data_IF_237597184228
#
_entry.id   IF_237597184228
#
_cell.length_a   1.000
_cell.length_b   1.000
_cell.length_c   1.000
_cell.angle_alpha   90.00
_cell.angle_beta   90.00
_cell.angle_gamma   90.00
#
_symmetry.space_group_name_H-M   'P 1'
#
loop_
_entity.id
_entity.type
_entity.pdbx_description
1 polymer ?
#
# COMPACT_ATOMS: atom_id res chain seq x y z
N UNK A 1 8.37 7.64 -4.84
CA UNK A 1 7.91 8.06 -3.67
C UNK A 1 7.68 7.43 -2.30
N UNK A 2 6.80 6.78 -2.61
CA UNK A 2 5.97 5.64 -1.86
C UNK A 2 7.02 4.80 -1.20
N UNK A 3 8.05 4.05 -1.60
CA UNK A 3 8.93 3.23 -1.12
C UNK A 3 9.79 4.30 0.06
N UNK A 4 9.91 5.39 -0.16
CA UNK A 4 10.47 6.32 0.64
C UNK A 4 9.75 6.82 1.89
N UNK A 5 8.27 6.88 1.41
CA UNK A 5 7.47 7.51 2.35
C UNK A 5 7.48 5.90 3.41
N UNK A 6 7.64 4.94 2.19
CA UNK A 6 7.12 3.78 3.82
C UNK A 6 8.59 3.48 4.61
N UNK A 7 9.90 3.89 4.33
CA UNK A 7 11.33 4.46 4.85
C UNK A 7 10.79 5.33 6.48
N UNK A 8 10.48 6.09 5.66
CA UNK A 8 10.12 7.44 6.99
C UNK A 8 9.21 7.39 8.06
N UNK A 9 8.00 6.28 7.44
CA UNK A 9 7.13 6.09 8.08
C UNK A 9 8.21 5.15 9.50
N UNK A 10 8.54 4.61 9.27
CA UNK A 10 9.08 3.49 10.49
C UNK A 10 10.47 4.63 10.75
N UNK A 11 10.47 4.93 10.53
CA UNK A 11 11.54 6.28 11.25
C UNK A 11 10.89 7.01 12.17
N UNK A 12 9.79 7.66 11.59
CA UNK A 12 8.60 9.05 12.03
C UNK A 12 7.43 8.84 12.86
N UNK A 13 7.02 7.28 12.40
CA UNK A 13 5.87 7.40 12.75
C UNK A 13 5.53 7.23 14.73
N UNK A 14 4.70 7.36 15.38
CA UNK A 14 4.02 7.20 16.64
C UNK A 14 3.66 5.87 16.34
N UNK A 15 3.54 5.07 17.78
CA UNK A 15 3.12 3.90 17.82
C UNK A 15 1.43 3.83 17.40
N UNK A 16 0.93 4.61 17.95
CA UNK A 16 -0.72 5.24 17.55
C UNK A 16 -0.68 5.05 15.61
N UNK A 17 0.12 5.73 15.00
CA UNK A 17 0.15 5.88 13.70
C UNK A 17 0.46 4.47 12.96
N UNK A 18 1.33 3.94 13.91
CA UNK A 18 1.78 2.45 13.55
C UNK A 18 0.40 1.67 13.47
N UNK A 19 0.05 1.58 14.59
CA UNK A 19 -1.23 0.86 14.97
C UNK A 19 -2.13 1.21 13.82
N UNK A 20 -2.74 2.36 13.40
CA UNK A 20 -3.85 2.58 12.57
C UNK A 20 -3.04 2.15 11.44
N UNK A 21 -1.71 1.87 10.58
CA UNK A 21 -1.28 1.34 9.40
C UNK A 21 -1.74 -0.15 9.60
N UNK A 22 -1.50 -0.71 10.48
CA UNK A 22 -1.95 -2.37 10.53
C UNK A 22 -2.83 -2.38 10.48
N UNK A 23 -4.16 -1.35 11.13
CA UNK A 23 -5.65 -2.09 10.88
C UNK A 23 -5.64 -1.50 9.60
N UNK A 24 -5.36 -0.42 8.89
CA UNK A 24 -5.69 -0.37 7.69
C UNK A 24 -5.41 -1.36 6.61
N UNK A 25 -4.00 -2.21 6.98
CA UNK A 25 -3.88 -2.84 5.99
C UNK A 25 -4.88 -4.49 6.36
N UNK A 26 -5.28 -5.01 7.43
CA UNK A 26 -5.91 -5.66 8.13
C UNK A 26 -7.15 -5.67 7.11
N UNK A 27 -7.49 -4.46 7.29
CA UNK A 27 -9.20 -4.50 6.59
C UNK A 27 -8.96 -4.25 5.15
N UNK A 28 -7.69 -4.30 4.37
CA UNK A 28 -7.57 -4.91 2.78
C UNK A 28 -7.39 -6.35 2.70
N UNK A 29 -6.56 -6.82 3.89
CA UNK A 29 -7.11 -8.13 3.97
C UNK A 29 -8.51 -8.68 3.96
N UNK A 30 -9.47 -8.32 4.40
CA UNK A 30 -10.43 -8.81 5.22
C UNK A 30 -11.22 -8.70 3.90
N UNK A 31 -10.97 -7.70 3.13
CA UNK A 31 -11.98 -7.39 2.08
C UNK A 31 -11.52 -8.03 0.68
N UNK A 32 -10.37 -8.16 0.71
CA UNK A 32 -10.11 -9.16 -0.48
C UNK A 32 -10.34 -10.91 -0.28
N UNK A 33 -10.53 -10.83 0.81
CA UNK A 33 -11.08 -12.35 1.21
C UNK A 33 -12.62 -12.46 1.01
N UNK A 34 -13.15 -11.11 1.33
CA UNK A 34 -14.40 -11.38 1.32
C UNK A 34 -14.95 -11.12 -0.43
N UNK A 35 -13.99 -11.02 -1.10
CA UNK A 35 -14.30 -10.44 -2.75
C UNK A 35 -14.80 -9.28 -2.81
N UNK A 36 -15.46 -8.66 -1.61
CA UNK A 36 -15.43 -7.15 -1.65
C UNK A 36 -14.83 -5.64 -2.43
N UNK A 37 -14.85 -5.17 -2.87
CA UNK A 37 -14.35 -3.78 -3.35
C UNK A 37 -13.23 -3.32 -2.28
N UNK A 38 -11.94 -3.11 -2.79
CA UNK A 38 -10.71 -3.05 -1.77
C UNK A 38 -10.25 -1.23 -2.20
N UNK A 39 -11.24 -1.06 -3.19
CA UNK A 39 -10.26 -0.08 -3.31
C UNK A 39 -10.05 1.29 -2.50
N UNK A 40 -10.82 1.30 -1.51
CA UNK A 40 -10.91 2.68 -0.68
C UNK A 40 -10.09 2.30 0.40
N UNK A 41 -10.06 0.58 0.54
CA UNK A 41 -9.30 -0.02 1.97
C UNK A 41 -8.02 0.42 1.57
N UNK A 42 -6.97 0.07 0.41
CA UNK A 42 -5.95 0.33 0.26
C UNK A 42 -5.52 1.43 -0.35
N UNK A 43 -6.46 2.31 -0.36
CA UNK A 43 -6.07 4.02 -0.39
C UNK A 43 -5.56 4.24 1.13
N UNK A 44 -6.70 3.92 1.63
CA UNK A 44 -6.58 4.71 3.09
C UNK A 44 -4.83 3.68 3.84
N UNK A 45 -4.72 2.67 3.94
CA UNK A 45 -3.63 1.89 3.98
C UNK A 45 -2.49 2.84 3.63
N UNK A 46 -2.11 3.13 2.14
CA UNK A 46 -0.88 4.15 1.63
C UNK A 46 -1.24 5.28 1.95
N UNK A 47 -2.49 6.09 2.48
CA UNK A 47 -2.68 7.16 2.72
C UNK A 47 -1.98 7.16 4.45
N UNK A 48 -2.45 6.16 5.57
CA UNK A 48 -1.95 6.50 6.76
C UNK A 48 -0.44 6.19 6.88
N UNK A 49 0.06 5.45 6.03
CA UNK A 49 1.92 5.66 5.66
C UNK A 49 2.22 7.11 5.46
N UNK A 50 1.79 7.54 4.12
CA UNK A 50 2.26 8.66 4.29
C UNK A 50 1.72 9.97 5.30
N UNK A 51 1.15 9.81 5.87
CA UNK A 51 0.83 10.68 7.38
C UNK A 51 2.04 10.52 8.33
N UNK A 52 1.80 9.39 8.19
CA UNK A 52 3.49 8.54 9.14
C UNK A 52 4.63 9.01 9.27
N UNK A 53 4.63 9.29 7.80
CA UNK A 53 5.79 9.51 7.30
C UNK A 53 6.68 10.97 7.94
N UNK A 54 5.04 11.93 8.05
CA UNK A 54 5.29 13.14 8.56
C UNK A 54 5.85 13.95 7.53
N UNK A 55 5.68 13.55 5.50
CA UNK A 55 6.04 14.41 4.93
C UNK A 55 4.57 14.62 4.00
N UNK A 56 4.44 16.48 4.14
CA UNK A 56 3.00 17.07 4.25
C UNK A 56 2.92 17.00 3.13
N UNK A 57 3.99 17.39 1.74
CA UNK A 57 3.75 17.18 0.21
C UNK A 57 3.47 16.10 -0.47
N UNK A 58 4.21 15.02 -0.04
CA UNK A 58 3.50 14.18 -1.15
C UNK A 58 2.39 13.56 0.09
N UNK A 59 1.76 14.04 1.02
CA UNK A 59 0.30 13.53 1.60
C UNK A 59 -0.58 13.87 0.83
N UNK A 60 -0.23 15.06 0.25
CA UNK A 60 -1.32 15.82 -1.02
C UNK A 60 -1.27 15.51 -2.41
N UNK A 61 -0.40 14.91 -2.71
CA UNK A 61 -0.28 14.21 -4.06
C UNK A 61 -0.97 12.96 -4.15
N UNK A 62 -0.93 11.98 -2.93
CA UNK A 62 -0.63 10.31 -2.91
C UNK A 62 -2.37 10.80 -3.70
N UNK A 63 -3.69 11.14 -2.85
CA UNK A 63 -4.60 10.63 -3.42
C UNK A 63 -4.96 10.84 -4.88
N UNK A 64 -4.22 11.99 -5.76
CA UNK A 64 -4.63 11.96 -7.06
C UNK A 64 -3.64 10.98 -7.69
N UNK A 65 -2.90 10.62 -7.74
CA UNK A 65 -2.15 9.21 -7.88
C UNK A 65 -3.31 7.89 -7.65
N UNK A 66 -3.39 7.56 -6.65
CA UNK A 66 -4.09 6.13 -6.21
C UNK A 66 -5.66 6.09 -7.04
N UNK A 67 -5.90 7.80 -6.60
CA UNK A 67 -7.21 7.76 -7.88
C UNK A 67 -7.07 7.06 -9.12
N UNK A 68 -6.05 7.29 -10.02
CA UNK A 68 -6.04 7.20 -11.31
C UNK A 68 -5.55 6.01 -11.54
N UNK A 69 -4.70 5.49 -10.34
CA UNK A 69 -4.24 3.92 -10.16
C UNK A 69 -5.44 2.90 -10.09
N UNK A 70 -6.45 3.19 -9.31
CA UNK A 70 -7.05 2.24 -8.90
C UNK A 70 -8.32 2.45 -10.31
N UNK A 71 -8.45 3.38 -11.19
CA UNK A 71 -9.53 3.48 -12.24
C UNK A 71 -8.78 2.36 -13.45
N UNK A 72 -7.45 2.58 -13.26
CA UNK A 72 -6.49 1.09 -14.02
C UNK A 72 -6.67 -0.26 -13.51
N UNK A 73 -7.34 -0.49 -12.35
CA UNK A 73 -7.24 -1.52 -11.46
C UNK A 73 -8.75 -2.08 -11.68
N UNK A 74 -9.25 -1.23 -12.05
CA UNK A 74 -11.34 -1.85 -11.53
C UNK A 74 -11.32 -1.97 -13.64
N UNK A 75 -10.60 -1.50 -14.18
CA UNK A 75 -11.00 -2.11 -15.58
C UNK A 75 -10.24 -2.97 -15.99
N UNK A 76 -9.17 -3.80 -15.27
CA UNK A 76 -8.22 -4.98 -15.56
C UNK A 76 -8.87 -5.98 -15.26
N UNK A 77 -8.72 -7.05 -16.56
CA UNK A 77 -9.32 -8.37 -16.25
C UNK A 77 -8.54 -9.24 -15.25
N UNK A 78 -7.47 -8.75 -15.08
CA UNK A 78 -6.45 -9.77 -14.25
C UNK A 78 -6.94 -9.30 -12.22
N UNK A 79 -8.25 -9.11 -12.34
CA UNK A 79 -8.58 -8.48 -10.61
C UNK A 79 -7.83 -9.52 -9.59
N UNK A 80 -8.32 -10.73 -9.94
CA UNK A 80 -7.88 -11.66 -8.65
C UNK A 80 -6.61 -11.64 -8.49
N UNK A 81 -5.49 -11.74 -9.78
CA UNK A 81 -4.01 -12.27 -9.81
C UNK A 81 -3.42 -10.83 -9.13
N UNK A 82 -4.15 -9.48 -9.00
CA UNK A 82 -3.92 -8.44 -8.48
C UNK A 82 -4.00 -8.29 -7.01
N UNK A 83 -5.03 -8.86 -6.55
CA UNK A 83 -5.61 -9.20 -5.02
C UNK A 83 -4.96 -10.36 -4.41
N UNK A 84 -4.03 -11.28 -4.91
CA UNK A 84 -3.24 -12.39 -4.28
C UNK A 84 -1.84 -11.55 -4.38
N UNK A 85 -1.38 -10.67 -5.45
CA UNK A 85 -0.16 -10.12 -5.55
C UNK A 85 -0.05 -8.92 -3.74
N UNK A 86 -1.58 -8.05 -3.83
CA UNK A 86 -1.61 -7.59 -3.24
C UNK A 86 -1.46 -8.06 -1.42
N UNK A 87 -2.33 -8.98 -1.50
CA UNK A 87 -1.95 -9.87 0.00
C UNK A 87 -0.67 -10.28 0.30
N UNK A 88 -0.01 -10.72 -1.05
CA UNK A 88 1.37 -10.94 -0.50
C UNK A 88 2.41 -9.87 -0.30
N UNK A 89 2.55 -8.84 -1.26
CA UNK A 89 3.14 -7.58 -0.82
C UNK A 89 2.65 -6.79 0.37
N UNK A 90 1.39 -7.00 0.66
CA UNK A 90 0.92 -5.71 2.04
C UNK A 90 1.50 -6.32 3.18
N UNK A 91 1.71 -8.17 3.65
CA UNK A 91 1.96 -9.02 4.31
C UNK A 91 3.33 -8.49 4.73
N UNK A 92 3.99 -8.35 3.55
CA UNK A 92 5.59 -8.35 3.71
C UNK A 92 5.65 -6.93 4.38
N UNK A 93 5.46 -5.83 3.53
CA UNK A 93 5.45 -4.29 3.99
C UNK A 93 4.77 -4.37 5.39
N UNK A 94 3.77 -4.74 5.69
CA UNK A 94 3.55 -4.66 7.23
C UNK A 94 4.53 -5.53 8.50
N UNK A 95 5.11 -6.13 7.83
CA UNK A 95 5.89 -6.84 9.13
C UNK A 95 7.08 -6.47 8.95
N UNK A 96 7.92 -5.81 8.20
CA UNK A 96 8.72 -4.69 8.14
C UNK A 96 8.40 -3.33 8.67
N UNK A 97 7.26 -3.04 8.12
CA UNK A 97 6.98 -1.51 9.25
C UNK A 97 6.85 -2.05 10.86
N UNK A 98 6.31 -2.96 10.94
CA UNK A 98 6.17 -3.20 12.32
C UNK A 98 7.29 -3.85 13.43
N UNK A 99 8.33 -3.59 12.72
CA UNK A 99 9.49 -3.87 13.45
C UNK A 99 10.43 -2.66 13.22
N UNK A 100 9.72 -1.45 12.46
CA UNK A 100 10.40 -0.12 12.11
C UNK A 100 11.76 -0.64 11.31
N UNK A 101 11.89 -1.16 10.16
CA UNK A 101 13.07 -1.74 9.57
C UNK A 101 12.90 -0.92 8.20
N UNK A 102 13.27 -0.07 8.42
CA UNK A 102 13.29 1.43 7.03
C UNK A 102 13.64 0.72 5.82
N UNK A 103 15.17 -0.09 5.81
CA UNK A 103 15.04 -0.97 4.49
C UNK A 103 14.69 -1.78 3.85
N UNK A 104 13.77 -2.74 4.90
CA UNK A 104 12.86 -3.30 4.24
C UNK A 104 11.71 -3.09 3.88
N UNK A 105 11.44 -2.34 5.01
CA UNK A 105 10.01 -1.11 4.09
C UNK A 105 10.13 -0.56 3.01
N UNK A 106 11.13 0.17 2.90
CA UNK A 106 11.68 0.41 1.36
C UNK A 106 11.58 -0.48 0.38
N UNK A 107 12.07 -1.22 0.75
CA UNK A 107 12.60 -2.81 -0.53
C UNK A 107 11.03 -3.10 -0.91
N UNK A 108 10.42 -3.64 0.18
CA UNK A 108 9.00 -4.23 0.01
C UNK A 108 8.15 -3.26 -0.83
N UNK A 109 8.38 -2.14 -0.44
CA UNK A 109 6.98 -1.34 -0.69
C UNK A 109 7.26 -1.08 -2.90
N UNK A 110 8.63 -0.72 -2.99
CA UNK A 110 9.25 -1.06 -4.11
C UNK A 110 8.86 -2.45 -5.07
N UNK A 111 9.27 -3.43 -4.32
CA UNK A 111 8.38 -4.57 -5.18
C UNK A 111 6.92 -4.52 -5.01
N UNK A 112 6.33 -4.25 -4.46
CA UNK A 112 5.10 -4.10 -3.98
C UNK A 112 4.36 -3.29 -5.90
N UNK A 113 4.66 -1.84 -5.64
CA UNK A 113 4.59 -1.59 -6.71
C UNK A 113 5.01 -1.74 -8.41
N UNK A 114 6.44 -2.36 -8.23
CA UNK A 114 6.85 -2.62 -9.26
C UNK A 114 5.60 -4.10 -9.87
N UNK A 115 5.38 -5.19 -8.57
CA UNK A 115 4.72 -6.61 -8.89
C UNK A 115 3.08 -5.87 -9.41
N UNK A 116 2.65 -4.88 -9.28
CA UNK A 116 1.11 -4.23 -9.43
C UNK A 116 1.71 -3.73 -11.15
N UNK A 117 2.56 -2.94 -11.39
CA UNK A 117 2.52 -2.44 -12.54
C UNK A 117 3.22 -3.62 -13.90
N UNK A 118 3.46 -4.93 -13.59
CA UNK A 118 4.09 -6.29 -14.13
C UNK A 118 2.56 -6.42 -14.51
N UNK A 119 1.26 -6.78 -13.15
CA UNK A 119 0.66 -7.47 -13.69
C UNK A 119 -0.61 -6.81 -14.65
N UNK A 120 0.12 -5.50 -14.58
CA UNK A 120 -1.32 -4.34 -15.13
C UNK A 120 -0.61 -4.97 -16.66
N UNK A 121 0.30 -4.65 -17.25
CA UNK A 121 1.55 -4.42 -18.17
C UNK A 121 0.82 -6.18 -18.61
N UNK A 122 0.19 -6.77 -18.09
CA UNK A 122 0.36 -8.64 -18.63
C UNK A 122 -1.40 -8.25 -19.51
N UNK A 123 -2.61 -7.27 -18.86
CA UNK A 123 -3.59 -7.48 -19.55
C UNK A 123 -3.83 -6.18 -20.86
N UNK A 124 -2.49 -6.02 -21.48
CA UNK A 124 -2.32 -5.29 -22.91
C UNK A 124 -2.76 -6.13 -23.86
#
# INVERSE_FOLDING_TARGET
FEPQLAAMACQRATDEELGAIMEAGKLVEEQIRLHADRTSADQEFHQRIAVASHNRFMLQLLPIIHSAVSETIMLNEHQELLSDITLRDHALLMDFLGKRDAFGAEAAMRIHLRSAMNALALSK
#
